data_IF_272864723736
#
_entry.id   IF_272864723736
#
_cell.length_a   1.000
_cell.length_b   1.000
_cell.length_c   1.000
_cell.angle_alpha   90.00
_cell.angle_beta   90.00
_cell.angle_gamma   90.00
#
_symmetry.space_group_name_H-M   'P 1'
#
loop_
_entity.id
_entity.type
_entity.pdbx_description
1 polymer ?
#
# COMPACT_ATOMS: atom_id res chain seq x y z
N UNK A 1 7.60 -11.08 8.60
CA UNK A 1 6.98 -10.08 7.16
C UNK A 1 6.35 -9.28 7.77
N UNK A 2 6.23 -7.76 6.32
CA UNK A 2 5.89 -6.46 6.68
C UNK A 2 5.21 -5.66 6.23
N UNK A 3 4.60 -4.39 6.41
CA UNK A 3 4.07 -3.69 5.35
C UNK A 3 4.95 -2.59 5.37
N UNK A 4 5.19 -1.64 3.94
CA UNK A 4 5.82 -0.81 3.62
C UNK A 4 4.37 0.21 3.60
N UNK A 5 4.30 0.98 4.50
CA UNK A 5 3.76 2.55 4.10
C UNK A 5 4.39 3.24 3.17
N UNK A 6 3.77 3.56 2.03
CA UNK A 6 4.49 4.56 1.19
C UNK A 6 3.86 5.99 0.57
N UNK A 7 4.60 6.69 1.60
CA UNK A 7 3.93 8.15 1.89
C UNK A 7 4.68 9.14 0.79
N UNK A 8 3.61 9.47 -0.35
CA UNK A 8 4.47 10.89 -1.15
C UNK A 8 3.60 11.83 -0.69
N UNK A 9 4.63 13.05 -0.07
CA UNK A 9 4.14 14.41 0.04
C UNK A 9 3.93 15.24 -0.22
N UNK A 10 2.84 16.22 -1.02
CA UNK A 10 3.07 17.12 -0.97
C UNK A 10 4.21 17.68 -0.97
N UNK A 11 3.89 19.42 -1.44
CA UNK A 11 4.90 20.57 -1.29
C UNK A 11 4.99 21.45 0.15
N UNK A 12 4.43 21.01 0.80
CA UNK A 12 3.84 21.53 2.56
C UNK A 12 4.97 20.74 3.22
N UNK A 13 5.04 19.73 2.55
CA UNK A 13 5.52 18.66 3.10
C UNK A 13 5.30 18.36 4.60
N UNK A 14 3.97 18.55 4.80
CA UNK A 14 3.34 17.87 6.59
C UNK A 14 2.90 16.40 5.77
N UNK A 15 2.35 16.03 6.67
CA UNK A 15 0.66 15.05 6.80
C UNK A 15 -0.12 15.44 8.08
N UNK A 16 -1.49 15.01 7.51
CA UNK A 16 -2.13 16.10 7.67
C UNK A 16 -2.99 15.57 8.58
N UNK A 17 -2.60 14.29 9.42
CA UNK A 17 -3.17 13.18 10.60
C UNK A 17 -1.73 12.89 11.05
N UNK A 18 -0.69 13.64 11.17
CA UNK A 18 0.11 12.59 11.66
C UNK A 18 0.56 11.98 13.19
N UNK A 19 -0.21 12.94 14.20
CA UNK A 19 -0.35 12.15 15.19
C UNK A 19 -1.10 11.08 15.20
N UNK A 20 -2.24 11.05 14.84
CA UNK A 20 -3.29 9.87 14.88
C UNK A 20 -2.54 8.77 14.34
N UNK A 21 -1.76 9.08 12.32
CA UNK A 21 -0.81 7.93 12.15
C UNK A 21 0.24 7.11 13.03
N UNK A 22 0.91 8.32 14.09
CA UNK A 22 2.09 8.05 14.93
C UNK A 22 1.45 6.64 16.06
N UNK A 23 0.12 7.34 16.77
CA UNK A 23 -0.61 6.44 17.90
C UNK A 23 -1.40 4.70 16.99
N UNK A 24 -1.46 4.77 15.51
CA UNK A 24 -2.46 3.83 15.07
C UNK A 24 -1.25 2.91 14.53
N UNK A 25 0.10 3.42 14.19
CA UNK A 25 1.23 2.47 14.27
C UNK A 25 1.89 1.60 15.42
N UNK A 26 1.31 2.21 16.37
CA UNK A 26 2.16 1.54 17.15
C UNK A 26 1.96 0.16 18.25
N UNK A 27 0.89 0.11 17.77
CA UNK A 27 0.29 -1.32 17.83
C UNK A 27 1.02 -2.30 16.88
N UNK A 28 1.27 -1.59 15.87
CA UNK A 28 1.69 -2.46 14.64
C UNK A 28 3.22 -1.90 14.51
N UNK A 29 4.20 -1.81 15.09
CA UNK A 29 4.85 -0.93 14.82
C UNK A 29 6.51 -2.11 14.55
N UNK A 30 5.80 -3.36 15.23
CA UNK A 30 6.93 -4.48 14.81
C UNK A 30 6.83 -4.85 13.24
N UNK A 31 5.54 -5.02 12.83
CA UNK A 31 4.95 -5.00 11.21
C UNK A 31 4.94 -4.26 10.08
N UNK A 32 5.06 -2.97 10.78
CA UNK A 32 4.91 -1.98 10.07
C UNK A 32 6.62 -1.21 9.48
N UNK A 33 7.08 -0.98 8.34
CA UNK A 33 7.74 -0.18 7.60
C UNK A 33 7.20 1.79 7.14
N UNK A 34 7.42 2.50 8.03
CA UNK A 34 7.15 3.89 6.77
C UNK A 34 8.65 4.36 5.70
N UNK A 35 8.00 4.66 4.98
CA UNK A 35 8.81 5.44 3.93
C UNK A 35 8.19 6.73 3.63
N UNK A 36 9.04 8.08 3.19
CA UNK A 36 8.60 9.41 2.79
C UNK A 36 9.41 9.44 1.80
N UNK A 37 8.92 9.72 0.12
CA UNK A 37 9.07 10.70 -0.36
C UNK A 37 8.81 11.92 -0.39
N UNK A 38 9.57 12.55 -0.40
CA UNK A 38 9.48 14.06 -0.25
C UNK A 38 10.12 15.21 -1.38
N UNK A 39 9.94 16.30 -1.02
CA UNK A 39 10.39 17.24 -2.42
C UNK A 39 11.42 18.40 -2.09
N UNK A 40 11.98 18.50 -0.67
CA UNK A 40 13.25 18.84 -0.10
C UNK A 40 13.01 18.57 1.14
N UNK A 41 14.74 17.81 2.08
CA UNK A 41 14.49 17.38 3.17
C UNK A 41 14.53 18.74 4.31
N UNK A 42 15.26 20.07 3.61
CA UNK A 42 15.36 20.95 4.57
C UNK A 42 14.61 21.61 5.04
N UNK A 43 12.95 21.26 4.39
CA UNK A 43 12.17 22.35 4.42
C UNK A 43 11.16 21.72 5.16
N UNK A 44 11.24 20.37 5.71
CA UNK A 44 10.54 19.41 6.07
C UNK A 44 10.59 19.69 8.18
N UNK A 45 9.17 19.70 8.22
CA UNK A 45 9.44 20.50 9.83
C UNK A 45 9.18 19.36 10.74
N UNK A 46 8.28 18.24 10.36
CA UNK A 46 8.10 17.10 11.38
C UNK A 46 9.42 16.35 11.85
N UNK A 47 9.96 16.23 12.80
CA UNK A 47 11.36 14.98 12.89
C UNK A 47 10.80 13.69 12.84
N UNK A 48 9.25 13.25 12.69
CA UNK A 48 8.75 11.65 12.61
C UNK A 48 9.08 11.69 10.92
N UNK A 49 8.37 12.55 10.07
CA UNK A 49 8.72 12.38 8.60
C UNK A 49 10.48 12.76 8.21
N UNK A 50 10.87 13.39 9.21
CA UNK A 50 12.36 13.39 8.85
C UNK A 50 12.91 11.83 9.17
N UNK A 51 12.60 11.22 10.14
CA UNK A 51 13.61 10.13 10.51
C UNK A 51 12.93 8.95 9.45
N UNK A 52 11.66 9.11 8.92
CA UNK A 52 11.48 7.83 8.53
C UNK A 52 11.26 8.23 6.56
N UNK A 53 12.05 9.76 6.21
CA UNK A 53 12.42 10.19 5.22
C UNK A 53 13.71 9.23 4.27
N UNK A 54 12.64 8.93 3.11
CA UNK A 54 13.59 8.05 2.08
C UNK A 54 15.36 8.64 1.94
N UNK A 55 16.57 7.76 1.94
CA UNK A 55 17.59 8.94 1.56
C UNK A 55 17.83 9.42 0.19
N UNK A 56 18.20 10.61 0.19
CA UNK A 56 18.48 11.56 -0.89
C UNK A 56 18.25 11.11 -2.23
N UNK A 57 19.36 9.73 -2.36
CA UNK A 57 19.72 9.11 -3.60
C UNK A 57 18.57 8.42 -4.48
N UNK A 58 17.31 8.33 -3.56
CA UNK A 58 16.65 7.97 -4.02
C UNK A 58 15.17 8.97 -4.10
N UNK A 59 15.75 10.16 -3.94
CA UNK A 59 14.62 11.28 -4.27
C UNK A 59 14.57 12.02 -5.72
N UNK A 60 13.42 12.30 -6.44
CA UNK A 60 13.48 11.92 -7.54
C UNK A 60 12.16 13.52 -8.03
N UNK A 61 12.80 14.24 -8.68
CA UNK A 61 11.79 15.91 -9.35
C UNK A 61 10.46 14.41 -9.58
N UNK A 62 9.49 15.17 -9.54
CA UNK A 62 7.92 14.97 -9.35
C UNK A 62 7.39 16.52 -9.24
N UNK A 63 5.95 16.44 -10.32
CA UNK A 63 5.56 17.42 -10.60
C UNK A 63 4.29 16.57 -10.00
N UNK A 64 3.14 17.87 -9.65
CA UNK A 64 1.47 17.21 -9.82
C UNK A 64 1.09 16.22 -10.75
N UNK A 65 1.35 15.86 -12.05
CA UNK A 65 1.04 15.31 -13.83
C UNK A 65 1.89 14.13 -13.62
N UNK A 66 3.32 14.10 -12.97
CA UNK A 66 4.21 13.28 -13.54
C UNK A 66 5.06 13.06 -12.06
N UNK A 67 4.21 12.01 -11.08
CA UNK A 67 4.21 11.53 -10.42
C UNK A 67 4.48 9.61 -10.38
N UNK A 68 4.88 9.35 -11.25
CA UNK A 68 5.53 8.05 -11.09
C UNK A 68 6.50 7.91 -10.58
N UNK A 69 7.57 8.57 -10.89
CA UNK A 69 9.16 8.20 -10.50
C UNK A 69 9.06 8.03 -8.72
N UNK A 70 8.18 8.84 -8.24
CA UNK A 70 8.11 8.64 -6.88
C UNK A 70 7.38 7.13 -6.21
N UNK A 71 6.73 6.40 -7.07
CA UNK A 71 5.67 5.56 -6.78
C UNK A 71 7.52 4.39 -6.98
N UNK A 72 7.59 4.78 -7.92
CA UNK A 72 8.76 3.60 -8.17
C UNK A 72 10.07 3.85 -7.23
N UNK A 73 10.69 4.89 -7.17
CA UNK A 73 11.50 5.01 -5.81
C UNK A 73 11.16 4.56 -4.78
N UNK A 74 10.06 4.94 -3.53
CA UNK A 74 9.69 4.22 -2.86
C UNK A 74 9.72 2.83 -2.81
N UNK A 75 9.55 1.97 -3.94
CA UNK A 75 9.11 0.56 -3.88
C UNK A 75 10.58 0.33 -4.23
N UNK A 76 11.72 0.69 -4.98
CA UNK A 76 12.90 0.48 -4.85
C UNK A 76 13.29 0.19 -3.65
N UNK A 77 13.10 1.33 -3.01
CA UNK A 77 13.45 1.65 -1.79
C UNK A 77 13.43 0.58 -0.87
N UNK A 78 12.33 0.87 -0.67
CA UNK A 78 11.36 -0.51 0.38
C UNK A 78 11.85 -2.03 0.09
N UNK A 79 12.23 -2.53 -1.11
CA UNK A 79 12.40 -3.86 -1.33
C UNK A 79 13.97 -3.80 -1.32
N UNK A 80 14.94 -3.13 -1.36
CA UNK A 80 16.07 -3.31 -0.55
C UNK A 80 16.42 -3.15 0.78
N UNK A 81 15.80 -2.05 1.33
CA UNK A 81 15.86 -1.72 2.47
C UNK A 81 15.47 -2.79 4.00
N UNK A 82 13.93 -3.45 3.15
CA UNK A 82 13.63 -4.76 4.13
C UNK A 82 13.17 -6.07 3.73
N UNK A 83 13.81 -6.98 3.00
CA UNK A 83 13.09 -7.89 2.41
C UNK A 83 11.91 -8.66 2.68
N UNK A 84 11.60 -8.44 4.27
CA UNK A 84 10.89 -8.87 4.97
C UNK A 84 9.55 -7.84 3.93
N UNK A 85 9.58 -6.53 3.87
CA UNK A 85 8.35 -6.30 3.19
C UNK A 85 7.54 -7.16 2.19
N UNK A 86 6.50 -7.46 2.49
CA UNK A 86 5.00 -8.31 1.78
C UNK A 86 4.34 -7.30 0.65
N UNK A 87 3.50 -6.09 1.61
CA UNK A 87 2.94 -5.40 0.91
C UNK A 87 3.65 -3.86 1.12
N UNK A 88 3.16 -3.08 -0.29
CA UNK A 88 3.46 -1.65 -0.28
C UNK A 88 2.42 -0.64 -0.77
N UNK A 89 2.07 -0.35 0.24
CA UNK A 89 0.49 0.99 0.99
C UNK A 89 1.15 1.88 0.20
N UNK A 90 0.09 2.74 -0.77
CA UNK A 90 0.64 3.86 -1.42
C UNK A 90 -0.17 4.99 -0.99
N UNK A 91 0.07 6.23 -0.29
CA UNK A 91 -0.07 6.88 0.42
C UNK A 91 -0.24 8.37 0.33
N UNK A 92 -1.00 9.11 0.87
CA UNK A 92 -0.63 10.86 0.29
C UNK A 92 -0.77 11.40 1.84
N UNK A 93 -0.02 12.88 2.03
CA UNK A 93 -0.06 13.57 2.82
C UNK A 93 -1.80 13.63 3.59
N UNK A 94 -2.60 13.93 2.28
CA UNK A 94 -4.09 13.82 2.93
C UNK A 94 -4.86 12.30 3.01
N UNK A 95 -4.37 11.23 3.57
CA UNK A 95 -4.55 9.98 3.47
C UNK A 95 -4.48 9.93 5.13
N UNK A 96 -5.54 9.23 5.70
CA UNK A 96 -5.37 8.88 7.50
C UNK A 96 -6.17 7.40 7.28
N UNK A 97 -5.56 6.17 8.33
CA UNK A 97 -6.46 5.19 8.72
C UNK A 97 -7.66 5.25 8.50
N UNK A 98 -8.55 4.34 8.42
CA UNK A 98 -9.83 3.75 8.13
C UNK A 98 -10.43 2.57 8.70
N UNK A 99 -9.17 1.77 10.24
CA UNK A 99 -9.49 0.41 10.00
C UNK A 99 -8.82 0.34 11.28
N UNK A 100 -9.10 -0.35 12.31
CA UNK A 100 -8.33 -0.50 13.46
C UNK A 100 -6.96 -0.58 13.49
N UNK A 101 -5.95 -0.90 13.93
CA UNK A 101 -4.60 -1.83 14.09
C UNK A 101 -4.56 -3.02 13.37
N UNK A 102 -5.77 -3.47 14.79
CA UNK A 102 -5.57 -5.01 14.91
C UNK A 102 -6.53 -5.71 13.33
N UNK A 103 -7.59 -4.76 12.85
CA UNK A 103 -8.22 -5.31 11.76
C UNK A 103 -7.30 -5.31 10.41
N UNK A 104 -6.25 -4.17 10.60
CA UNK A 104 -5.10 -3.99 9.70
C UNK A 104 -4.59 -5.24 9.54
N UNK A 105 -3.55 -5.21 10.79
CA UNK A 105 -3.07 -6.86 10.58
C UNK A 105 -3.95 -8.13 10.25
N UNK A 106 -4.94 -7.94 10.67
CA UNK A 106 -5.51 -9.19 10.21
C UNK A 106 -5.56 -9.08 8.88
N UNK A 107 -6.17 -8.22 8.06
CA UNK A 107 -6.29 -8.06 6.83
C UNK A 107 -5.09 -8.07 5.84
N UNK A 108 -3.79 -7.79 6.46
CA UNK A 108 -2.45 -7.84 6.17
C UNK A 108 -2.19 -9.85 6.20
N UNK A 109 -2.62 -10.07 7.19
CA UNK A 109 -2.00 -11.74 7.32
C UNK A 109 -3.24 -12.68 6.53
N UNK A 110 -4.03 -12.04 6.18
CA UNK A 110 -5.47 -13.09 5.25
C UNK A 110 -4.54 -13.01 3.90
N UNK A 111 -4.40 -11.44 3.73
CA UNK A 111 -3.92 -11.11 1.83
C UNK A 111 -2.69 -10.88 1.39
N UNK A 112 -1.78 -10.97 2.20
CA UNK A 112 -0.30 -10.80 1.68
C UNK A 112 0.21 -11.04 0.45
N UNK A 113 -0.55 -12.20 -0.04
CA UNK A 113 0.09 -12.78 -0.93
C UNK A 113 -0.77 -12.18 -3.00
N UNK A 114 -1.25 -11.27 -2.13
CA UNK A 114 -2.43 -10.29 -3.27
C UNK A 114 -1.73 -9.09 -3.30
N UNK A 115 -1.96 -8.68 -4.38
CA UNK A 115 -2.28 -6.97 -4.44
C UNK A 115 -3.72 -6.60 -4.44
N UNK A 116 -3.78 -5.26 -4.23
CA UNK A 116 -5.35 -4.66 -4.26
C UNK A 116 -5.61 -3.45 -4.52
N UNK A 117 -5.71 -3.22 -5.98
CA UNK A 117 -5.73 -2.16 -6.86
C UNK A 117 -7.51 -2.16 -7.41
N UNK A 118 -8.03 -1.20 -7.36
CA UNK A 118 -9.15 -0.81 -8.79
C UNK A 118 -8.62 -0.54 -9.64
N UNK A 119 -9.06 -1.30 -10.81
CA UNK A 119 -8.52 -1.37 -11.99
C UNK A 119 -9.85 -1.64 -12.91
N UNK A 120 -10.06 -1.21 -14.11
CA UNK A 120 -10.68 -1.09 -14.96
C UNK A 120 -10.19 -0.58 -16.28
N UNK A 121 -10.98 -0.80 -17.62
CA UNK A 121 -10.97 0.32 -19.36
C UNK A 121 -10.90 1.92 -19.37
N UNK A 122 -9.85 2.27 -19.84
CA UNK A 122 -9.82 3.97 -19.39
C UNK A 122 -11.24 4.11 -20.09
N UNK A 123 -11.96 5.21 -18.64
CA UNK A 123 -13.16 5.66 -19.19
C UNK A 123 -13.41 7.12 -19.77
N UNK A 124 -12.10 7.79 -20.35
CA UNK A 124 -11.87 8.59 -20.44
C UNK A 124 -11.51 8.76 -22.30
N UNK A 125 -11.47 9.70 -23.05
CA UNK A 125 -11.52 9.64 -24.33
C UNK A 125 -9.97 9.77 -24.26
N UNK A 126 -9.25 8.91 -25.02
CA UNK A 126 -8.01 8.60 -24.80
C UNK A 126 -7.44 9.31 -26.15
N UNK A 127 -8.15 9.98 -27.32
CA UNK A 127 -7.84 10.53 -28.11
C UNK A 127 -7.43 12.02 -28.13
N UNK A 128 -8.60 12.25 -27.06
CA UNK A 128 -8.38 13.74 -26.47
C UNK A 128 -7.69 14.04 -25.78
N UNK A 129 -7.36 13.35 -24.51
CA UNK A 129 -6.69 13.57 -22.93
C UNK A 129 -4.98 12.69 -23.07
N UNK A 130 -4.21 13.47 -23.47
CA UNK A 130 -3.07 12.68 -23.11
C UNK A 130 -2.55 12.18 -22.05
N UNK A 131 -3.25 11.54 -21.06
CA UNK A 131 -3.33 11.01 -20.18
C UNK A 131 -2.54 9.65 -19.80
N UNK A 132 -1.48 9.30 -19.55
CA UNK A 132 -0.55 8.20 -19.48
C UNK A 132 -0.79 7.80 -20.87
N UNK A 133 -0.29 8.71 -22.48
CA UNK A 133 -0.46 8.58 -23.41
C UNK A 133 -1.03 7.22 -23.70
N UNK A 134 -2.14 6.90 -23.69
CA UNK A 134 -2.85 5.53 -23.69
C UNK A 134 -2.79 5.46 -25.14
N UNK A 135 -3.48 6.51 -26.36
CA UNK A 135 -3.58 6.54 -27.80
C UNK A 135 -2.11 5.85 -27.98
N UNK A 136 -1.22 5.34 -27.80
CA UNK A 136 0.14 5.03 -28.68
C UNK A 136 0.07 3.50 -28.15
N UNK A 137 -0.83 2.91 -27.45
CA UNK A 137 -0.72 1.38 -26.98
C UNK A 137 -1.94 1.12 -27.67
N UNK A 138 -1.88 -0.30 -27.85
CA UNK A 138 -2.94 -1.55 -28.18
C UNK A 138 -4.18 -1.53 -27.11
N UNK A 139 -5.28 -1.77 -27.69
CA UNK A 139 -6.38 -1.45 -27.16
C UNK A 139 -6.49 -2.20 -25.67
N UNK A 140 -5.43 -3.52 -25.64
CA UNK A 140 -6.00 -4.30 -24.46
C UNK A 140 -5.01 -3.57 -23.10
N UNK A 141 -4.40 -2.18 -23.79
CA UNK A 141 -3.70 -2.21 -22.79
C UNK A 141 -4.15 -0.35 -22.63
N UNK A 142 -5.95 -0.36 -22.52
CA UNK A 142 -6.06 1.01 -21.96
C UNK A 142 -6.52 0.71 -21.22
N UNK A 143 -5.76 0.86 -19.96
CA UNK A 143 -6.39 0.42 -18.56
C UNK A 143 -6.11 1.77 -17.53
N UNK A 144 -6.86 1.75 -16.74
CA UNK A 144 -6.95 2.53 -15.64
C UNK A 144 -6.57 1.85 -14.00
N UNK A 145 -6.01 2.50 -13.36
CA UNK A 145 -6.37 2.20 -12.10
C UNK A 145 -6.39 3.26 -10.72
N UNK A 146 -7.17 2.87 -9.78
CA UNK A 146 -6.95 4.25 -8.88
C UNK A 146 -5.23 4.33 -8.02
N UNK A 147 -5.03 5.39 -8.01
CA UNK A 147 -3.57 5.71 -7.76
C UNK A 147 -3.35 5.52 -6.29
N UNK A 148 -4.10 5.09 -5.38
CA UNK A 148 -4.16 4.28 -4.24
C UNK A 148 -4.12 3.34 -4.20
N UNK A 149 -3.55 1.75 -4.09
CA UNK A 149 -3.73 0.67 -4.08
C UNK A 149 -2.20 0.04 -3.42
N UNK A 150 -2.03 -0.78 -3.14
CA UNK A 150 -1.46 -1.72 -2.21
C UNK A 150 -0.95 -2.97 -3.35
N UNK A 151 0.43 -3.14 -3.87
CA UNK A 151 1.11 -4.07 -4.28
C UNK A 151 1.93 -5.18 -3.59
N UNK A 152 1.73 -6.18 -3.76
CA UNK A 152 2.44 -7.86 -2.94
C UNK A 152 3.76 -7.35 -3.62
N UNK A 153 5.00 -8.02 -2.81
CA UNK A 153 6.43 -7.90 -2.90
C UNK A 153 7.01 -7.94 -4.74
N UNK A 154 6.25 -9.26 -4.67
CA UNK A 154 6.63 -9.74 -6.56
C UNK A 154 5.83 -8.50 -7.36
N UNK A 155 4.82 -8.29 -7.18
CA UNK A 155 4.53 -6.94 -8.36
C UNK A 155 5.32 -5.78 -7.92
N UNK A 156 5.46 -5.24 -7.11
CA UNK A 156 6.01 -4.19 -7.13
C UNK A 156 7.87 -4.32 -7.11
N UNK A 157 8.28 -5.42 -7.33
CA UNK A 157 9.23 -5.81 -7.93
C UNK A 157 9.11 -5.85 -9.74
N UNK A 158 8.29 -6.35 -10.00
CA UNK A 158 7.90 -6.39 -11.68
C UNK A 158 7.63 -4.86 -11.75
N UNK A 159 7.03 -3.93 -11.29
CA UNK A 159 6.58 -2.74 -11.62
C UNK A 159 7.98 -1.76 -11.30
N UNK A 160 9.27 -2.02 -10.74
CA UNK A 160 10.09 -1.49 -10.72
C UNK A 160 11.01 -2.00 -11.70
N UNK A 161 11.36 -3.46 -11.95
CA UNK A 161 11.84 -3.97 -13.20
C UNK A 161 11.50 -3.37 -14.48
N UNK A 162 10.11 -3.23 -14.97
CA UNK A 162 9.78 -3.04 -15.86
C UNK A 162 10.36 -1.49 -16.34
N UNK A 163 10.45 -0.42 -15.36
CA UNK A 163 10.76 1.11 -15.74
C UNK A 163 12.08 0.67 -16.63
N UNK A 164 12.88 -0.34 -16.13
CA UNK A 164 14.43 -0.62 -16.66
C UNK A 164 14.35 -1.61 -17.90
N UNK A 165 13.49 -2.72 -17.97
CA UNK A 165 13.58 -3.51 -18.74
C UNK A 165 13.23 -3.35 -20.35
N UNK A 166 11.97 -2.64 -20.00
CA UNK A 166 10.77 -1.42 -21.09
C UNK A 166 10.81 -0.25 -21.04
N UNK A 167 11.91 0.26 -20.73
CA UNK A 167 12.35 1.50 -20.55
C UNK A 167 11.53 2.75 -21.57
N UNK A 168 11.88 2.62 -23.05
CA UNK A 168 11.44 3.01 -24.24
C UNK A 168 9.24 3.27 -24.15
N UNK A 169 9.09 2.24 -23.21
CA UNK A 169 7.23 2.02 -23.11
C UNK A 169 7.35 2.60 -21.77
N UNK A 170 7.84 2.54 -20.75
CA UNK A 170 7.82 3.20 -19.71
C UNK A 170 8.07 4.90 -19.52
N UNK A 171 9.03 5.63 -20.34
CA UNK A 171 9.19 6.86 -20.70
C UNK A 171 7.96 7.70 -21.62
N UNK A 172 7.37 6.78 -22.42
CA UNK A 172 6.57 6.81 -23.51
C UNK A 172 5.06 6.88 -22.51
N UNK A 173 4.87 5.96 -21.67
CA UNK A 173 3.91 5.99 -21.18
C UNK A 173 3.33 7.22 -19.91
N UNK A 174 5.03 7.36 -18.56
CA UNK A 174 5.03 8.29 -18.34
C UNK A 174 5.48 9.83 -18.74
N UNK A 175 5.64 10.27 -19.86
CA UNK A 175 5.51 11.34 -20.56
C UNK A 175 3.93 12.15 -20.84
N UNK A 176 3.13 11.00 -20.70
CA UNK A 176 1.71 11.42 -20.59
C UNK A 176 1.28 12.05 -19.18
N UNK A 177 0.23 12.55 -18.81
CA UNK A 177 -0.06 13.21 -17.69
C UNK A 177 -1.02 11.94 -16.66
N UNK A 178 -0.88 12.25 -15.76
CA UNK A 178 -1.70 11.50 -14.37
C UNK A 178 -1.06 9.70 -14.76
N UNK A 179 -0.13 9.50 -15.01
CA UNK A 179 0.19 8.20 -16.01
C UNK A 179 0.38 6.79 -14.61
N UNK A 180 0.23 7.62 -13.32
CA UNK A 180 -0.12 7.05 -12.11
C UNK A 180 -1.63 5.91 -11.93
N UNK A 181 -2.43 6.69 -13.05
CA UNK A 181 -3.69 6.39 -12.73
C UNK A 181 -3.76 4.86 -14.26
N UNK A 182 -2.63 4.73 -14.75
CA UNK A 182 -2.55 3.65 -15.70
C UNK A 182 -1.46 2.80 -15.69
N UNK A 183 -0.51 3.21 -15.18
CA UNK A 183 0.74 2.63 -15.53
C UNK A 183 1.14 1.31 -14.86
N UNK A 184 0.67 1.25 -13.49
CA UNK A 184 0.68 0.14 -12.80
C UNK A 184 -0.41 -1.18 -13.44
N UNK A 185 -1.62 -0.98 -13.85
CA UNK A 185 -2.69 -2.11 -14.37
C UNK A 185 -1.84 -2.54 -15.53
N UNK A 186 -1.19 -1.25 -16.31
CA UNK A 186 -0.54 -2.08 -17.60
C UNK A 186 0.63 -2.79 -17.59
N UNK A 187 1.50 -2.49 -16.64
CA UNK A 187 2.45 -3.39 -16.02
C UNK A 187 2.31 -5.13 -15.72
N UNK A 188 1.33 -5.17 -14.95
CA UNK A 188 0.80 -5.55 -14.28
C UNK A 188 -0.39 -7.12 -15.41
N UNK A 189 -0.57 -5.96 -16.32
CA UNK A 189 -1.56 -6.58 -17.57
C UNK A 189 -0.39 -7.45 -18.29
N UNK A 190 0.94 -6.77 -18.89
CA UNK A 190 1.85 -7.30 -19.42
C UNK A 190 2.80 -8.16 -19.46
N UNK A 191 2.88 -8.68 -17.65
CA UNK A 191 3.11 -9.51 -17.12
C UNK A 191 2.19 -10.62 -17.16
N UNK A 192 0.85 -10.72 -17.91
CA UNK A 192 -0.44 -12.03 -16.69
C UNK A 192 -0.79 -11.74 -15.52
N UNK A 193 -0.43 -10.69 -15.01
CA UNK A 193 -0.82 -11.14 -13.45
C UNK A 193 -2.29 -9.50 -12.98
N UNK A 194 -2.12 -9.10 -13.82
CA UNK A 194 -3.79 -8.44 -13.59
C UNK A 194 -4.71 -8.89 -13.38
N UNK A 195 -4.75 -10.07 -13.46
CA UNK A 195 -5.83 -11.34 -13.24
C UNK A 195 -6.17 -11.92 -11.55
N UNK A 196 -4.66 -11.49 -11.26
CA UNK A 196 -4.53 -12.41 -9.74
C UNK A 196 -4.52 -11.02 -8.56
N UNK A 197 -4.87 -9.26 -9.31
CA UNK A 197 -4.82 -8.70 -8.29
C UNK A 197 -6.47 -8.79 -8.04
N UNK A 198 -6.55 -8.49 -6.95
CA UNK A 198 -7.77 -8.12 -6.40
C UNK A 198 -8.39 -6.71 -6.72
N UNK A 199 -9.17 -6.77 -7.58
CA UNK A 199 -10.12 -5.83 -8.06
C UNK A 199 -11.09 -4.56 -7.04
N UNK A 200 -10.78 -4.19 -5.97
CA UNK A 200 -10.88 -3.69 -5.24
C UNK A 200 -10.15 -1.74 -4.66
N UNK A 201 -10.87 -1.74 -3.97
CA UNK A 201 -10.40 -0.03 -2.76
C UNK A 201 -10.07 -0.39 -2.28
N UNK A 202 -9.14 0.45 -2.43
CA UNK A 202 -8.01 0.56 -0.78
C UNK A 202 -8.14 1.20 0.02
N UNK A 203 -8.91 2.95 -0.44
CA UNK A 203 -9.32 3.72 0.28
C UNK A 203 -10.51 4.25 0.04
N UNK A 204 -11.51 4.84 0.74
CA UNK A 204 -12.67 5.41 1.18
C UNK A 204 -12.70 6.67 0.13
N UNK A 205 -13.01 6.99 -0.36
CA UNK A 205 -12.99 8.60 -1.55
C UNK A 205 -14.21 8.80 -2.03
N UNK A 206 -15.02 9.76 -1.61
CA UNK A 206 -16.16 10.32 -1.87
C UNK A 206 -16.30 11.05 -3.00
N UNK A 207 -16.37 10.67 -4.11
CA UNK A 207 -16.32 10.71 -5.66
C UNK A 207 -17.88 11.47 -5.81
N UNK A 208 -18.82 11.34 -5.08
CA UNK A 208 -20.26 12.07 -5.25
C UNK A 208 -19.73 13.68 -5.26
N UNK A 209 -19.43 13.92 -4.40
CA UNK A 209 -19.28 15.38 -3.88
C UNK A 209 -18.00 15.98 -4.17
N UNK A 210 -18.08 15.98 -5.36
CA UNK A 210 -16.33 15.96 -6.21
C UNK A 210 -16.28 17.92 -6.41
N UNK A 211 -15.03 18.01 -5.68
CA UNK A 211 -14.60 19.69 -5.88
C UNK A 211 -14.09 20.13 -7.30
N UNK A 212 -13.95 19.32 -8.07
CA UNK A 212 -13.66 19.74 -9.60
C UNK A 212 -13.69 18.30 -10.77
N UNK A 213 -13.57 18.23 -11.64
CA UNK A 213 -13.15 16.84 -12.32
C UNK A 213 -12.51 16.12 -11.75
N UNK A 214 -11.40 16.19 -11.55
CA UNK A 214 -10.31 15.34 -10.96
C UNK A 214 -9.93 15.28 -9.64
N UNK A 215 -11.16 16.15 -8.75
CA UNK A 215 -10.62 16.27 -7.38
C UNK A 215 -12.10 16.00 -6.54
N UNK A 216 -11.82 14.92 -5.78
CA UNK A 216 -12.60 14.06 -5.04
C UNK A 216 -13.21 15.51 -3.85
N UNK A 217 -14.52 14.46 -3.13
CA UNK A 217 -14.66 15.64 -1.92
C UNK A 217 -12.91 15.53 -0.67
N UNK A 218 -13.09 16.68 -0.30
CA UNK A 218 -12.35 16.55 0.53
C UNK A 218 -13.02 16.76 2.01
N UNK A 219 -13.07 16.07 2.99
CA UNK A 219 -13.48 15.56 4.61
C UNK A 219 -12.89 17.03 5.59
N UNK A 220 -13.69 18.09 5.76
CA UNK A 220 -12.62 19.60 6.59
C UNK A 220 -13.34 19.13 8.05
N UNK A 221 -14.94 19.51 8.19
CA UNK A 221 -16.19 20.01 9.19
C UNK A 221 -16.12 18.73 10.06
N UNK A 222 -16.27 17.69 9.48
CA UNK A 222 -16.85 16.43 9.65
C UNK A 222 -18.48 16.79 10.08
N UNK A 223 -19.66 17.17 9.07
CA UNK A 223 -20.96 17.52 8.77
C UNK A 223 -21.44 16.11 9.38
N UNK A 224 -22.65 16.41 8.85
CA UNK A 224 -23.70 14.90 8.96
C UNK A 224 -23.37 14.20 7.57
N UNK A 225 -23.01 14.67 7.09
CA UNK A 225 -22.94 14.34 5.34
C UNK A 225 -21.77 13.29 5.29
N UNK A 226 -20.57 14.09 5.46
CA UNK A 226 -19.75 13.24 6.08
C UNK A 226 -19.51 12.32 7.31
N UNK A 227 -20.15 12.27 8.04
CA UNK A 227 -20.59 11.05 8.93
C UNK A 227 -21.13 9.99 8.50
N UNK A 228 -22.06 10.23 7.69
CA UNK A 228 -23.43 9.22 6.78
C UNK A 228 -22.09 8.35 5.50
N UNK A 229 -21.60 9.15 4.87
CA UNK A 229 -20.72 9.13 4.11
C UNK A 229 -19.71 7.31 5.04
N UNK A 230 -18.85 7.97 5.53
CA UNK A 230 -18.16 7.29 6.39
C UNK A 230 -18.52 5.74 7.05
N UNK A 231 -19.91 6.04 7.68
CA UNK A 231 -20.56 4.91 8.03
C UNK A 231 -21.11 3.94 6.93
N UNK A 232 -21.73 4.52 5.62
CA UNK A 232 -21.82 3.61 5.04
C UNK A 232 -20.92 3.01 3.83
N UNK A 233 -19.36 3.72 4.28
CA UNK A 233 -18.58 3.08 3.17
C UNK A 233 -17.87 1.75 3.64
N UNK A 234 -17.90 2.41 5.53
CA UNK A 234 -16.57 1.03 5.95
C UNK A 234 -17.94 0.09 6.11
N UNK A 235 -18.98 -0.07 6.22
CA UNK A 235 -20.00 -1.34 6.34
C UNK A 235 -19.96 -2.10 4.72
N UNK A 236 -19.15 -1.39 3.60
CA UNK A 236 -19.70 -1.59 2.41
C UNK A 236 -18.50 -2.16 1.28
N UNK A 237 -17.43 -1.51 1.91
CA UNK A 237 -16.11 -2.06 1.37
C UNK A 237 -15.28 -2.92 2.22
N UNK A 238 -15.17 -4.10 2.15
CA UNK A 238 -14.48 -4.77 2.97
C UNK A 238 -13.01 -4.15 2.81
N UNK A 239 -12.41 -3.75 2.03
CA UNK A 239 -10.87 -3.88 1.78
C UNK A 239 -9.94 -1.94 1.61
N UNK A 240 -11.20 -1.48 2.10
CA UNK A 240 -10.84 0.10 2.61
C UNK A 240 -10.45 0.11 3.78
N UNK A 241 -9.00 0.07 4.09
CA UNK A 241 -8.45 0.57 4.66
C UNK A 241 -8.07 1.90 5.55
N UNK A 242 -8.23 2.72 4.41
CA UNK A 242 -7.80 4.51 4.25
C UNK A 242 -8.73 5.07 4.46
N UNK A 243 -8.95 6.14 4.81
CA UNK A 243 -9.79 7.71 4.06
C UNK A 243 -9.25 8.63 3.52
N UNK A 244 -9.60 9.19 2.32
CA UNK A 244 -9.32 10.22 1.12
C UNK A 244 -10.18 10.77 0.95
N UNK A 245 -10.19 12.74 0.94
CA UNK A 245 -8.95 13.24 1.15
C UNK A 245 -9.27 13.47 2.70
N UNK A 246 -8.37 14.02 3.87
CA UNK A 246 -8.49 13.91 4.84
C UNK A 246 -7.64 15.24 4.76
N UNK A 247 -8.44 16.44 5.36
CA UNK A 247 -7.98 17.81 5.71
C UNK A 247 -7.24 17.83 7.19
N UNK A 248 -6.28 18.74 7.09
CA UNK A 248 -6.14 18.94 8.79
C UNK A 248 -6.75 19.35 9.64
N UNK A 249 -7.78 19.74 9.69
CA UNK A 249 -9.13 20.36 10.59
C UNK A 249 -9.95 19.25 10.39
N UNK A 250 -10.21 18.26 9.89
CA UNK A 250 -10.90 17.75 9.85
C UNK A 250 -10.92 16.71 11.48
N UNK A 251 -12.16 17.00 12.62
CA UNK A 251 -12.33 16.43 13.42
C UNK A 251 -11.47 15.04 13.87
N UNK A 252 -10.60 14.58 15.03
CA UNK A 252 -9.95 13.40 15.11
C UNK A 252 -11.00 12.63 15.76
N UNK A 253 -11.86 12.63 16.79
CA UNK A 253 -12.42 12.11 17.36
C UNK A 253 -13.61 11.45 16.37
N UNK A 254 -13.79 11.92 15.53
CA UNK A 254 -15.02 11.21 14.43
C UNK A 254 -14.41 10.42 13.24
N UNK A 255 -12.95 10.05 13.76
CA UNK A 255 -12.19 8.65 13.14
C UNK A 255 -12.13 7.78 14.43
N UNK A 256 -12.43 8.30 15.37
CA UNK A 256 -11.62 7.18 17.06
C UNK A 256 -12.34 5.77 16.58
N UNK A 257 -13.79 5.76 16.42
CA UNK A 257 -14.75 4.78 16.34
C UNK A 257 -13.94 3.80 15.18
N UNK A 258 -13.51 4.22 14.26
CA UNK A 258 -12.74 3.35 13.15
C UNK A 258 -11.45 3.31 13.39
N UNK A 259 -10.84 3.56 14.02
CA UNK A 259 -9.29 3.50 14.02
C UNK A 259 -8.84 2.64 15.43
N UNK A 260 -10.08 2.40 16.23
CA UNK A 260 -9.67 1.82 17.76
C UNK A 260 -10.22 0.87 18.04
N UNK A 261 -9.04 -0.12 18.54
CA UNK A 261 -10.07 -1.64 18.55
C UNK A 261 -10.61 -1.50 20.25
N UNK A 262 -11.79 -1.91 20.45
CA UNK A 262 -12.44 -2.16 21.69
C UNK A 262 -11.58 -3.60 22.13
N UNK A 263 -11.40 -3.41 23.31
CA UNK A 263 -10.58 -4.49 23.72
C UNK A 263 -11.51 -5.70 23.96
N UNK A 264 -12.65 -5.35 24.89
CA UNK A 264 -13.69 -5.78 25.54
C UNK A 264 -14.70 -6.83 24.25
N UNK A 265 -14.62 -5.87 23.42
CA UNK A 265 -15.39 -6.73 21.94
C UNK A 265 -15.22 -8.08 21.58
N UNK A 266 -16.42 -8.95 21.44
CA UNK A 266 -16.12 -10.41 21.04
C UNK A 266 -15.25 -10.17 19.53
N UNK A 267 -15.58 -9.05 19.06
CA UNK A 267 -15.08 -9.02 17.39
C UNK A 267 -13.40 -8.90 17.38
N UNK A 268 -13.17 -8.22 18.32
CA UNK A 268 -11.62 -8.31 19.00
C UNK A 268 -11.23 -9.25 19.16
N UNK A 269 -11.82 -9.87 20.70
CA UNK A 269 -11.21 -11.37 21.05
C UNK A 269 -10.88 -12.58 19.91
N UNK A 270 -12.43 -12.14 18.76
CA UNK A 270 -11.66 -13.51 18.24
C UNK A 270 -10.82 -13.07 17.11
N UNK A 271 -10.79 -11.40 16.55
CA UNK A 271 -9.48 -11.29 15.74
C UNK A 271 -8.23 -11.63 16.30
N UNK A 272 -8.14 -11.06 17.54
CA UNK A 272 -6.81 -11.54 18.29
C UNK A 272 -6.41 -13.03 18.09
N UNK A 273 -7.29 -13.94 18.42
CA UNK A 273 -6.85 -15.29 18.21
C UNK A 273 -6.88 -15.97 16.50
N UNK A 274 -7.57 -15.08 16.20
CA UNK A 274 -7.12 -15.69 14.57
C UNK A 274 -5.92 -14.78 14.17
N UNK A 275 -5.50 -13.89 14.32
CA UNK A 275 -3.90 -13.27 14.35
C UNK A 275 -3.15 -14.53 14.90
N UNK A 276 -2.94 -14.51 15.91
CA UNK A 276 -1.89 -15.63 16.70
C UNK A 276 -2.27 -16.57 16.01
N UNK A 277 -3.50 -17.51 15.59
CA UNK A 277 -3.57 -18.84 15.07
C UNK A 277 -2.66 -18.70 13.25
N UNK A 278 -3.05 -17.45 12.91
CA UNK A 278 -2.33 -17.45 11.22
C UNK A 278 -0.76 -16.98 11.33
N UNK A 279 -0.27 -16.21 12.18
CA UNK A 279 0.51 -16.01 12.97
C UNK A 279 1.74 -17.57 13.08
N UNK A 280 1.46 -17.93 13.97
CA UNK A 280 1.83 -19.56 14.39
C UNK A 280 2.00 -20.24 12.94
N UNK A 281 0.61 -20.44 12.19
CA UNK A 281 1.18 -20.97 11.16
C UNK A 281 1.86 -20.67 10.39
N UNK A 282 2.12 -19.35 9.96
CA UNK A 282 3.32 -18.72 9.13
C UNK A 282 4.59 -19.14 10.14
N UNK A 283 4.95 -18.97 11.06
CA UNK A 283 6.23 -19.96 11.72
C UNK A 283 6.51 -20.70 11.58
N UNK A 284 5.45 -22.01 11.80
CA UNK A 284 5.76 -23.30 11.35
C UNK A 284 6.12 -23.60 9.78
N UNK A 285 5.55 -22.89 8.70
CA UNK A 285 5.74 -22.62 7.52
C UNK A 285 7.26 -22.27 7.02
N UNK A 286 7.59 -21.22 7.53
CA UNK A 286 8.86 -20.57 7.64
C UNK A 286 9.75 -21.72 7.81
N UNK A 287 9.78 -22.56 8.84
CA UNK A 287 10.71 -22.86 9.30
C UNK A 287 10.55 -24.51 9.56
N UNK A 288 9.80 -24.91 8.45
CA UNK A 288 9.61 -26.02 7.98
C UNK A 288 10.73 -27.27 7.29
N UNK A 289 11.30 -26.22 6.08
CA UNK A 289 12.01 -26.41 5.42
C UNK A 289 13.89 -26.64 6.54
N UNK A 290 14.18 -26.40 7.70
CA UNK A 290 15.32 -26.53 8.66
C UNK A 290 14.83 -27.76 9.56
N UNK A 291 13.65 -27.79 10.17
CA UNK A 291 13.11 -28.72 11.02
C UNK A 291 13.23 -30.23 10.65
N UNK A 292 12.99 -30.39 8.69
CA UNK A 292 12.84 -31.59 8.27
C UNK A 292 14.57 -31.79 7.83
N UNK A 293 15.34 -30.72 7.82
CA UNK A 293 16.94 -31.16 7.63
C UNK A 293 17.70 -30.92 8.64
N UNK A 294 16.99 -30.65 9.52
CA UNK A 294 17.55 -30.89 11.18
C UNK A 294 17.21 -32.37 11.78
N UNK A 295 16.13 -32.59 11.35
CA UNK A 295 15.52 -33.87 11.27
C UNK A 295 16.45 -35.32 10.49
N UNK A 296 16.64 -35.46 9.51
CA UNK A 296 17.45 -35.60 8.22
C UNK A 296 18.90 -35.78 9.08
N UNK A 297 19.60 -34.56 9.51
CA UNK A 297 20.78 -34.95 10.03
C UNK A 297 20.73 -35.81 11.16
N UNK A 298 19.71 -35.25 12.23
CA UNK A 298 19.78 -35.98 12.82
C UNK A 298 19.83 -37.82 13.23
N UNK A 299 18.77 -38.13 12.51
CA UNK A 299 18.75 -39.51 11.98
C UNK A 299 19.44 -40.18 11.14
N UNK A 300 20.43 -39.59 10.07
CA UNK A 300 21.69 -39.93 9.68
C UNK A 300 23.02 -40.12 10.63
N UNK A 301 23.07 -39.09 11.78
CA UNK A 301 23.90 -39.44 12.52
C UNK A 301 23.46 -40.57 13.40
N UNK A 302 22.51 -41.13 13.78
CA UNK A 302 21.91 -41.90 14.54
C UNK A 302 21.71 -42.88 14.08
N UNK A 303 21.63 -43.17 12.66
CA UNK A 303 22.18 -44.28 11.63
C UNK A 303 23.44 -44.82 11.69
N UNK A 304 24.33 -43.81 11.46
CA UNK A 304 26.07 -43.72 10.95
C UNK A 304 26.34 -44.39 12.56
N UNK A 305 25.90 -43.89 13.81
CA UNK A 305 26.39 -44.23 14.93
C UNK A 305 25.91 -45.91 15.52
N UNK A 306 24.88 -46.24 14.35
CA UNK A 306 24.27 -47.52 15.17
C UNK A 306 25.63 -48.12 13.91
N UNK A 307 26.19 -48.25 13.18
CA UNK A 307 26.83 -48.82 12.48
C UNK A 307 28.22 -49.42 13.05
N UNK A 308 28.44 -47.94 13.98
CA UNK A 308 30.02 -47.99 14.29
C UNK A 308 29.94 -49.11 15.53
N UNK A 309 28.77 -49.36 16.24
CA UNK A 309 29.15 -50.14 17.40
C UNK A 309 28.33 -51.49 17.44
N UNK A 310 28.42 -52.01 15.84
CA UNK A 310 28.32 -53.24 15.45
C UNK A 310 29.69 -53.93 14.55
#
# INVERSE_FOLDING_TARGET
>A
MKIALCFIISYDQILHKEKLWQEWILPNQDIINVYFHYTNYSTISSEWIKKHAIPQKYIVNTTYYHIVPAYLSLLLFGLKHDPENQWFCFLTDACCPFVSPLKFREMFLENYKYSIMSWKPAWWNIHVKNRANLKQLTPEYHLANDPWFILKKEDAFKCVNYSFVNKKIYDMICSGIIANESIFAIILHSFKMLKNVKNEVTHAVDWSRMRGPNSPHVFKEGNETDISFLEQFSNKNKYSMFLRKVDKSFPDNLLVKYITDVVDDIHTINRRKNIRNMETHMFFMKYRGGLLFGFFIFFSFLYFYSYIII
#
